data_IF_610515550712
#
_entry.id   IF_610515550712
#
_cell.length_a   1.000
_cell.length_b   1.000
_cell.length_c   1.000
_cell.angle_alpha   90.00
_cell.angle_beta   90.00
_cell.angle_gamma   90.00
#
_symmetry.space_group_name_H-M   'P 1'
#
loop_
_entity.id
_entity.type
_entity.pdbx_description
1 polymer ?
#
# COMPACT_ATOMS: atom_id res chain seq x y z
N UNK A 1 -0.52 -45.32 5.75
CA UNK A 1 -0.76 -44.52 7.08
C UNK A 1 0.38 -43.67 6.91
N UNK A 2 1.91 -43.67 7.77
CA UNK A 2 2.84 -42.77 7.56
C UNK A 2 3.04 -41.91 6.59
N UNK A 3 3.34 -42.34 4.82
CA UNK A 3 3.13 -41.01 4.00
C UNK A 3 1.83 -40.14 3.93
N UNK A 4 0.49 -40.90 4.18
CA UNK A 4 -0.74 -39.55 4.91
C UNK A 4 -0.30 -38.42 5.66
N UNK A 5 0.67 -39.11 6.92
CA UNK A 5 0.84 -38.09 8.04
C UNK A 5 1.77 -37.36 7.08
N UNK A 6 3.08 -37.59 6.28
CA UNK A 6 4.23 -36.65 6.23
C UNK A 6 3.38 -35.46 5.04
N UNK A 7 2.47 -35.98 4.22
CA UNK A 7 1.59 -34.70 3.32
C UNK A 7 0.65 -34.24 4.00
N UNK A 8 -0.15 -34.82 4.77
CA UNK A 8 -0.91 -33.51 6.19
C UNK A 8 -0.32 -32.32 6.70
N UNK A 9 0.85 -33.20 7.15
CA UNK A 9 2.12 -32.04 7.77
C UNK A 9 2.45 -30.92 6.87
N UNK A 10 2.69 -31.41 5.65
CA UNK A 10 3.25 -30.36 4.44
C UNK A 10 2.11 -29.34 4.06
N UNK A 11 1.03 -29.46 4.25
CA UNK A 11 -0.34 -29.04 3.81
C UNK A 11 -0.70 -27.93 5.42
N UNK A 12 -0.44 -28.11 6.41
CA UNK A 12 -0.98 -27.22 7.75
C UNK A 12 -0.18 -25.88 7.63
N UNK A 13 -0.89 -24.77 7.30
CA UNK A 13 -0.33 -23.68 7.65
C UNK A 13 0.30 -23.36 8.74
N UNK A 14 1.36 -22.97 8.63
CA UNK A 14 1.91 -22.45 10.18
C UNK A 14 1.54 -21.06 10.06
N UNK A 15 0.35 -21.34 10.88
CA UNK A 15 -0.21 -19.41 10.54
C UNK A 15 0.41 -19.39 12.12
N UNK A 16 1.33 -18.23 12.40
CA UNK A 16 2.31 -17.88 13.50
C UNK A 16 1.35 -16.80 13.39
N UNK A 17 0.33 -16.61 14.67
CA UNK A 17 -0.23 -15.22 15.35
C UNK A 17 0.55 -14.79 15.59
N UNK A 18 1.12 -14.18 15.03
CA UNK A 18 1.94 -12.76 15.81
C UNK A 18 1.12 -11.58 16.80
N UNK A 19 1.14 -12.15 18.00
CA UNK A 19 0.13 -11.24 18.99
C UNK A 19 1.60 -10.26 19.37
N UNK A 20 1.51 -9.19 18.74
CA UNK A 20 2.44 -7.99 18.81
C UNK A 20 1.09 -6.98 19.53
N UNK A 21 1.60 -5.96 20.52
CA UNK A 21 0.82 -5.22 20.98
C UNK A 21 1.15 -4.16 19.74
N UNK A 22 0.90 -4.60 18.73
CA UNK A 22 0.20 -3.27 17.50
C UNK A 22 -1.17 -3.16 17.30
N UNK A 23 -1.18 -1.89 17.07
CA UNK A 23 -2.52 -0.88 16.64
C UNK A 23 -2.95 -2.22 15.51
N UNK A 24 -4.40 -2.48 16.22
CA UNK A 24 -5.41 -2.85 14.90
C UNK A 24 -5.51 -2.16 13.66
N UNK A 25 -4.80 -3.05 12.28
CA UNK A 25 -5.12 -2.27 11.76
C UNK A 25 -6.31 -2.25 10.64
N UNK A 26 -6.95 -0.92 9.98
CA UNK A 26 -8.32 -0.99 9.15
C UNK A 26 -7.76 -1.94 8.26
N UNK A 27 -9.03 -2.38 7.72
CA UNK A 27 -8.38 -3.34 6.20
C UNK A 27 -8.63 -2.11 4.61
N UNK A 28 -7.70 -2.35 4.40
CA UNK A 28 -8.13 -1.86 3.15
C UNK A 28 -8.86 -2.38 1.91
N UNK A 29 -9.86 -1.79 0.93
CA UNK A 29 -10.99 -2.67 0.00
C UNK A 29 -9.71 -2.22 -1.31
N UNK A 30 -9.16 -2.96 -1.77
CA UNK A 30 -8.36 -2.93 -2.61
C UNK A 30 -8.62 -3.59 -3.83
N UNK A 31 -9.08 -2.91 -4.92
CA UNK A 31 -9.61 -3.39 -6.22
C UNK A 31 -8.96 -2.77 -7.29
N UNK A 32 -8.48 -3.62 -8.04
CA UNK A 32 -7.39 -3.40 -8.78
C UNK A 32 -8.05 -3.01 -10.41
N UNK A 33 -9.25 -3.38 -10.47
CA UNK A 33 -9.83 -3.91 -11.36
C UNK A 33 -10.70 -2.12 -11.17
N UNK A 34 -11.14 -1.63 -10.16
CA UNK A 34 -11.51 0.10 -10.59
C UNK A 34 -10.55 0.74 -11.05
N UNK A 35 -10.85 0.79 -12.43
CA UNK A 35 -10.21 2.34 -12.98
C UNK A 35 -10.27 3.67 -12.45
N UNK A 36 -11.69 3.54 -11.98
CA UNK A 36 -11.90 4.96 -11.47
C UNK A 36 -11.60 5.39 -10.24
N UNK A 37 -11.58 4.30 -9.36
CA UNK A 37 -10.55 4.30 -8.19
C UNK A 37 -9.43 4.60 -8.56
N UNK A 38 -8.67 3.98 -9.23
CA UNK A 38 -7.07 4.20 -9.61
C UNK A 38 -6.70 5.44 -10.08
N UNK A 39 -7.85 5.94 -11.10
CA UNK A 39 -7.79 7.51 -11.28
C UNK A 39 -7.48 8.54 -10.35
N UNK A 40 -8.64 8.42 -9.37
CA UNK A 40 -8.74 9.39 -8.48
C UNK A 40 -7.66 8.68 -7.52
N UNK A 41 -7.19 7.89 -7.26
CA UNK A 41 -6.22 7.49 -6.63
C UNK A 41 -4.54 8.34 -7.02
N UNK A 42 -4.58 8.29 -7.99
CA UNK A 42 -3.96 8.85 -9.09
C UNK A 42 -3.77 10.40 -9.19
N UNK A 43 -4.55 11.05 -9.16
CA UNK A 43 -4.74 12.58 -8.87
C UNK A 43 -4.02 13.11 -7.60
N UNK A 44 -5.17 12.18 -6.43
CA UNK A 44 -4.76 12.62 -4.89
C UNK A 44 -3.44 12.22 -4.38
N UNK A 45 -2.50 11.14 -4.95
CA UNK A 45 -1.02 11.06 -5.28
C UNK A 45 -0.33 12.16 -5.65
N UNK A 46 -0.48 12.95 -6.86
CA UNK A 46 -0.34 13.83 -7.51
C UNK A 46 -0.50 15.03 -6.65
N UNK A 47 -1.55 15.92 -6.13
CA UNK A 47 -1.89 16.37 -5.41
C UNK A 47 -1.18 16.78 -3.96
N UNK A 48 -1.42 15.84 -3.16
CA UNK A 48 -1.34 15.79 -1.83
C UNK A 48 0.32 15.01 -1.74
N UNK A 49 1.33 13.81 -2.53
CA UNK A 49 2.12 12.95 -2.24
C UNK A 49 3.50 14.12 -2.64
N UNK A 50 3.09 14.09 -4.37
CA UNK A 50 4.20 14.36 -5.49
C UNK A 50 4.96 15.59 -5.03
N UNK A 51 4.75 16.43 -4.28
CA UNK A 51 5.26 17.32 -3.53
C UNK A 51 6.40 16.96 -2.97
N UNK A 52 6.38 16.07 -2.20
CA UNK A 52 7.63 15.54 -1.14
C UNK A 52 8.25 13.88 -1.58
N UNK A 53 7.13 13.09 -2.31
CA UNK A 53 7.27 11.56 -2.41
C UNK A 53 7.39 11.49 -4.20
N UNK A 54 8.64 10.38 -3.95
CA UNK A 54 8.53 10.18 -5.70
C UNK A 54 7.56 8.55 -5.94
N UNK A 55 7.30 8.58 -6.85
CA UNK A 55 7.10 7.21 -7.59
C UNK A 55 7.85 6.57 -8.75
N UNK A 56 9.11 7.04 -8.37
CA UNK A 56 10.16 7.17 -9.53
C UNK A 56 10.27 5.83 -10.50
N UNK A 57 9.59 4.74 -10.09
CA UNK A 57 9.75 3.29 -11.07
C UNK A 57 8.54 3.68 -11.83
N UNK A 58 7.35 4.64 -11.65
CA UNK A 58 6.24 4.74 -12.66
C UNK A 58 6.37 5.63 -13.58
N UNK A 59 5.93 5.86 -14.91
CA UNK A 59 5.89 6.55 -16.05
C UNK A 59 4.05 7.72 -16.06
N UNK A 60 4.44 8.46 -16.50
CA UNK A 60 2.48 8.45 -16.14
C UNK A 60 2.35 7.81 -18.07
N UNK A 61 2.39 7.51 -19.00
CA UNK A 61 2.41 6.98 -19.77
C UNK A 61 1.92 5.53 -19.61
N UNK A 62 2.48 4.88 -18.77
CA UNK A 62 2.48 3.64 -18.26
C UNK A 62 0.20 3.52 -17.73
N UNK A 63 0.44 4.76 -16.81
CA UNK A 63 -0.88 4.71 -16.41
C UNK A 63 -2.00 5.19 -17.36
N UNK A 64 -1.72 5.93 -18.65
CA UNK A 64 -2.24 6.12 -19.38
C UNK A 64 -2.85 4.78 -19.89
N UNK A 65 -2.05 4.02 -20.23
CA UNK A 65 -2.22 2.79 -20.76
C UNK A 65 -3.11 1.19 -19.89
N UNK A 66 -2.77 1.68 -18.87
CA UNK A 66 -3.25 0.20 -18.24
C UNK A 66 -4.71 0.83 -17.50
N UNK A 67 -4.94 2.22 -16.89
CA UNK A 67 -6.12 2.74 -16.87
C UNK A 67 -7.14 2.94 -18.07
N UNK A 68 -6.46 2.88 -18.98
CA UNK A 68 -7.00 3.06 -20.89
C UNK A 68 -7.96 4.37 -21.03
N UNK A 69 -6.81 5.41 -20.40
CA UNK A 69 -7.39 6.80 -20.48
C UNK A 69 -6.74 7.65 -21.57
N UNK A 70 -7.00 9.15 -21.87
CA UNK A 70 -6.38 9.50 -22.95
C UNK A 70 -5.27 10.81 -22.37
N UNK A 71 -4.10 10.19 -23.17
CA UNK A 71 -2.90 10.96 -22.44
C UNK A 71 -2.85 12.03 -22.15
N UNK A 72 -3.64 13.26 -22.61
CA UNK A 72 -4.15 14.33 -22.53
C UNK A 72 -4.66 14.76 -21.34
N UNK A 73 -5.78 13.96 -20.68
CA UNK A 73 -6.20 14.17 -19.58
C UNK A 73 -5.76 13.33 -18.44
N UNK A 74 -4.48 12.86 -18.79
CA UNK A 74 -3.54 12.12 -17.73
C UNK A 74 -2.73 13.34 -17.39
N UNK A 75 -1.98 14.19 -18.64
CA UNK A 75 -1.22 15.27 -18.29
C UNK A 75 -1.70 16.46 -17.78
N UNK A 76 -3.25 16.52 -18.29
CA UNK A 76 -4.17 17.30 -17.20
C UNK A 76 -5.02 17.50 -15.91
N UNK A 77 -4.82 16.19 -15.84
CA UNK A 77 -4.90 15.83 -14.28
C UNK A 77 -4.24 15.15 -13.29
N UNK A 78 -3.19 14.19 -13.84
CA UNK A 78 -2.72 13.51 -13.34
C UNK A 78 -0.81 14.05 -13.31
N UNK A 79 -0.57 14.96 -13.70
CA UNK A 79 0.72 15.09 -13.55
C UNK A 79 0.82 16.91 -13.74
N UNK A 80 2.29 17.58 -13.04
CA UNK A 80 2.70 18.36 -12.54
C UNK A 80 2.32 19.13 -14.18
N UNK A 81 2.00 20.38 -14.27
CA UNK A 81 2.26 21.50 -14.74
C UNK A 81 3.28 21.78 -15.90
N UNK A 82 3.55 21.10 -17.08
CA UNK A 82 4.80 21.22 -17.71
C UNK A 82 5.20 19.71 -17.73
N UNK A 83 4.74 18.71 -17.02
CA UNK A 83 5.48 17.55 -17.03
C UNK A 83 4.79 16.96 -18.65
N UNK A 84 5.63 15.76 -19.45
CA UNK A 84 5.91 14.83 -19.76
C UNK A 84 5.05 13.43 -20.31
N UNK A 85 4.31 13.44 -20.85
CA UNK A 85 3.65 11.91 -20.75
C UNK A 85 4.79 10.73 -20.91
N UNK A 86 6.03 10.62 -21.12
CA UNK A 86 7.09 9.98 -20.67
C UNK A 86 7.96 10.07 -19.79
N UNK A 87 7.51 10.81 -18.96
CA UNK A 87 8.36 11.75 -17.99
C UNK A 87 7.93 10.48 -16.48
N UNK A 88 9.04 10.02 -15.64
CA UNK A 88 8.46 9.56 -14.43
C UNK A 88 8.29 10.36 -13.00
N UNK A 89 7.51 9.94 -12.44
CA UNK A 89 6.93 10.65 -10.74
C UNK A 89 8.02 10.78 -10.40
N UNK A 90 8.50 11.67 -10.29
CA UNK A 90 9.39 12.91 -9.49
C UNK A 90 9.42 13.96 -8.43
N UNK A 91 9.41 13.46 -7.40
CA UNK A 91 8.81 14.81 -6.04
C UNK A 91 10.06 16.23 -6.70
N UNK A 92 9.36 17.15 -6.94
CA UNK A 92 10.30 18.55 -6.84
C UNK A 92 11.10 18.86 -5.54
N UNK A 93 10.92 17.53 -4.93
CA UNK A 93 11.77 18.12 -3.20
C UNK A 93 13.23 17.69 -3.58
N UNK A 94 14.04 18.51 -3.17
CA UNK A 94 15.81 17.81 -3.11
C UNK A 94 16.24 17.70 -1.59
N UNK A 95 17.37 16.75 -1.44
CA UNK A 95 17.04 15.84 -0.31
C UNK A 95 17.87 17.22 0.91
N UNK A 96 18.76 18.09 0.04
CA UNK A 96 19.41 18.19 1.45
C UNK A 96 18.03 19.37 2.09
N UNK A 97 17.35 20.11 1.91
CA UNK A 97 15.82 20.76 1.90
C UNK A 97 14.93 19.66 2.74
N UNK A 98 14.85 18.60 2.36
CA UNK A 98 14.45 17.76 3.31
C UNK A 98 14.71 17.19 4.39
N UNK A 99 15.80 17.26 4.37
CA UNK A 99 16.75 16.47 5.58
C UNK A 99 16.71 17.50 6.90
N UNK A 100 16.89 18.54 6.17
CA UNK A 100 16.98 20.40 7.00
C UNK A 100 15.53 20.82 7.72
N UNK A 101 14.12 20.37 6.84
CA UNK A 101 12.94 20.71 7.46
C UNK A 101 12.77 19.28 7.85
N UNK A 102 12.59 18.19 7.44
CA UNK A 102 12.14 17.14 8.07
C UNK A 102 12.99 15.87 9.34
N UNK A 103 14.06 16.24 9.20
CA UNK A 103 15.08 15.27 9.73
C UNK A 103 15.29 14.28 8.93
N UNK A 104 14.93 14.11 7.54
CA UNK A 104 15.13 12.84 7.18
C UNK A 104 14.71 12.79 5.40
N UNK A 105 14.87 12.75 4.35
CA UNK A 105 14.90 12.37 3.32
C UNK A 105 12.96 11.55 3.35
N UNK A 106 11.83 12.19 2.41
CA UNK A 106 10.74 11.35 2.22
C UNK A 106 11.34 10.16 1.58
N UNK A 107 10.56 8.98 1.63
CA UNK A 107 10.83 7.49 1.11
C UNK A 107 10.29 7.74 -0.26
N UNK A 108 10.75 7.40 -1.37
CA UNK A 108 10.25 6.64 -2.80
C UNK A 108 9.01 5.40 -2.53
N UNK A 109 8.50 6.09 -2.67
CA UNK A 109 6.58 5.25 -2.73
C UNK A 109 6.34 4.52 -3.79
N UNK A 110 7.32 4.11 -4.68
CA UNK A 110 7.08 3.41 -6.11
C UNK A 110 6.78 1.70 -5.64
N UNK A 111 7.09 1.26 -4.02
CA UNK A 111 7.46 -0.32 -3.94
C UNK A 111 6.82 -0.17 -2.81
N UNK A 112 5.81 0.83 -1.89
CA UNK A 112 5.69 1.23 -0.40
C UNK A 112 4.57 0.53 0.03
N UNK A 113 3.80 -0.07 -1.01
CA UNK A 113 2.31 -1.04 -0.74
C UNK A 113 2.95 -2.55 -0.93
N UNK A 114 4.17 -3.06 -1.62
CA UNK A 114 5.08 -4.01 -1.04
C UNK A 114 5.43 -4.13 -0.19
N UNK A 115 6.05 -2.80 0.74
CA UNK A 115 7.20 -3.08 1.70
C UNK A 115 6.11 -3.40 3.01
N UNK A 116 5.55 -2.49 3.26
CA UNK A 116 4.60 -1.84 4.15
C UNK A 116 3.18 -2.62 4.55
N UNK A 117 2.14 -2.69 3.14
CA UNK A 117 0.61 -3.64 2.62
C UNK A 117 -0.35 -2.36 2.65
N UNK A 118 -1.04 -2.95 2.16
CA UNK A 118 -2.50 -2.07 2.45
C UNK A 118 -2.96 -1.39 3.40
N UNK A 119 -3.35 -2.34 3.99
CA UNK A 119 -4.08 -2.21 5.61
C UNK A 119 -3.29 -1.12 6.10
N UNK A 120 -2.09 -1.46 6.23
CA UNK A 120 -1.00 -0.67 6.81
C UNK A 120 -0.72 0.67 6.37
N UNK A 121 -0.71 1.13 5.06
CA UNK A 121 -1.14 2.61 4.59
C UNK A 121 -2.61 3.10 4.72
N UNK A 122 -3.38 2.49 4.71
CA UNK A 122 -4.69 3.15 4.82
C UNK A 122 -4.97 3.38 6.36
N UNK A 123 -4.51 2.43 7.11
CA UNK A 123 -4.61 3.11 8.64
C UNK A 123 -3.42 3.54 9.06
N UNK A 124 -2.28 3.67 8.52
CA UNK A 124 -1.43 5.29 8.68
C UNK A 124 -1.99 6.24 7.88
N UNK A 125 -2.78 6.36 6.94
CA UNK A 125 -2.84 8.26 6.08
C UNK A 125 -4.16 8.58 6.74
N UNK A 126 -4.87 7.29 7.64
CA UNK A 126 -5.93 7.80 8.98
C UNK A 126 -5.51 8.49 10.58
N UNK A 127 -4.63 7.65 10.48
CA UNK A 127 -3.61 7.25 11.77
C UNK A 127 -3.27 8.55 12.52
N UNK A 128 -3.10 9.53 11.82
CA UNK A 128 -2.80 11.32 12.51
C UNK A 128 -3.78 11.68 13.18
N UNK A 129 -2.87 12.60 14.33
CA UNK A 129 -3.66 13.10 15.47
C UNK A 129 -2.97 13.70 16.17
N UNK A 130 -3.17 15.60 16.98
CA UNK A 130 -2.35 16.31 17.30
C UNK A 130 -1.69 15.88 18.53
N UNK A 131 -0.97 16.36 18.35
CA UNK A 131 0.32 15.99 19.54
C UNK A 131 1.34 17.19 19.31
N UNK A 132 0.77 18.83 20.48
CA UNK A 132 1.71 19.21 20.82
C UNK A 132 2.99 19.33 21.16
N UNK A 133 3.31 18.49 21.79
CA UNK A 133 5.01 18.15 21.91
C UNK A 133 5.37 17.27 20.73
N UNK A 134 4.91 17.27 19.57
CA UNK A 134 6.03 16.76 18.27
C UNK A 134 6.16 18.13 17.30
N UNK A 135 7.43 17.99 16.72
CA UNK A 135 7.95 19.01 16.35
C UNK A 135 6.78 19.83 14.90
N UNK A 136 6.23 18.78 14.45
CA UNK A 136 5.04 18.90 13.71
C UNK A 136 3.73 19.39 13.84
N UNK A 137 3.26 19.10 15.89
CA UNK A 137 2.20 19.45 15.85
C UNK A 137 1.61 18.10 16.19
N UNK A 138 2.16 17.33 15.62
CA UNK A 138 0.98 15.82 15.14
C UNK A 138 1.85 14.69 15.39
N UNK A 139 1.32 13.60 15.52
CA UNK A 139 1.51 12.13 15.40
C UNK A 139 0.88 11.27 15.15
N UNK A 140 1.60 9.67 14.59
CA UNK A 140 0.64 8.72 14.19
C UNK A 140 0.49 7.60 14.86
N UNK A 141 -0.52 6.84 15.19
CA UNK A 141 -0.94 6.11 16.04
C UNK A 141 -0.65 4.81 15.28
N UNK A 142 0.07 4.35 14.12
CA UNK A 142 0.26 3.29 13.26
C UNK A 142 1.90 2.99 13.20
N UNK A 143 2.16 4.44 13.27
CA UNK A 143 3.92 4.79 13.71
C UNK A 143 3.81 5.84 14.45
N UNK A 144 4.67 5.88 15.66
CA UNK A 144 5.08 6.70 16.19
C UNK A 144 6.31 7.51 15.86
N UNK A 145 6.20 8.49 16.75
CA UNK A 145 7.67 10.07 16.09
C UNK A 145 7.61 9.79 14.91
N UNK A 146 6.52 10.15 13.92
CA UNK A 146 6.96 10.22 12.79
C UNK A 146 7.43 11.18 12.57
N UNK A 147 8.21 11.44 11.25
CA UNK A 147 8.46 12.76 10.60
C UNK A 147 7.65 13.31 9.77
N UNK A 148 6.54 13.11 9.26
CA UNK A 148 5.61 13.53 8.75
C UNK A 148 4.39 13.95 8.85
N UNK A 149 4.42 15.76 8.49
CA UNK A 149 2.66 16.17 8.75
C UNK A 149 2.23 15.58 8.45
N UNK A 150 0.85 15.66 8.70
CA UNK A 150 -0.50 15.55 8.56
C UNK A 150 -0.87 16.41 7.17
N UNK A 151 -0.60 15.90 5.88
CA UNK A 151 -0.56 16.14 4.58
C UNK A 151 -2.29 16.39 4.37
N UNK A 152 -3.04 15.58 5.43
CA UNK A 152 -4.72 15.01 4.68
C UNK A 152 -5.28 16.33 5.54
N UNK A 153 -4.69 16.56 6.51
CA UNK A 153 -5.39 17.47 7.91
C UNK A 153 -6.80 18.22 7.38
N UNK A 154 -7.16 19.07 6.42
CA UNK A 154 -7.68 19.78 6.18
C UNK A 154 -8.91 18.77 5.95
N UNK A 155 -8.59 17.73 5.33
CA UNK A 155 -9.91 16.68 4.34
C UNK A 155 -9.97 15.56 5.82
N UNK A 156 -9.15 15.22 6.27
CA UNK A 156 -9.85 14.82 7.47
C UNK A 156 -10.71 15.32 8.89
N UNK A 157 -10.21 16.69 9.10
CA UNK A 157 -10.05 17.57 10.08
C UNK A 157 -9.45 17.03 11.35
N UNK A 158 -9.52 17.32 12.61
CA UNK A 158 -8.66 17.25 13.65
C UNK A 158 -8.54 15.69 14.50
N UNK A 159 -7.94 14.94 14.70
CA UNK A 159 -7.76 13.77 15.18
C UNK A 159 -7.62 13.80 16.49
N UNK A 160 -8.15 14.19 17.81
CA UNK A 160 -7.74 13.85 19.30
C UNK A 160 -7.00 12.37 19.43
N UNK A 161 -6.32 11.58 20.21
CA UNK A 161 -5.97 10.53 20.82
C UNK A 161 -6.55 10.18 22.43
N UNK A 162 -7.30 9.11 22.04
CA UNK A 162 -7.94 8.70 23.86
C UNK A 162 -6.52 7.96 24.10
N UNK A 163 -6.35 8.07 24.88
CA UNK A 163 -4.91 7.74 25.45
C UNK A 163 -5.77 6.82 26.95
N UNK A 164 -4.91 5.42 27.06
CA UNK A 164 -5.17 4.77 28.07
C UNK A 164 -3.93 3.88 28.54
N UNK A 165 -3.99 3.50 29.84
CA UNK A 165 -3.03 3.19 30.88
C UNK A 165 -2.65 1.82 30.44
N UNK A 166 -2.03 0.78 29.97
CA UNK A 166 -2.09 -0.61 30.01
C UNK A 166 -0.48 -1.03 29.75
N UNK A 167 -0.34 -1.93 30.89
CA UNK A 167 0.88 -2.26 31.28
C UNK A 167 2.14 -1.43 32.00
N UNK A 168 1.19 0.06 32.73
CA UNK A 168 1.90 0.98 33.21
C UNK A 168 2.96 1.96 31.97
N UNK A 169 1.98 1.87 30.63
CA UNK A 169 2.71 2.53 29.42
C UNK A 169 1.45 3.42 28.73
N UNK A 170 1.42 4.49 28.38
CA UNK A 170 0.53 5.47 27.89
C UNK A 170 0.26 4.85 26.34
N UNK A 171 -1.17 4.36 26.23
CA UNK A 171 -0.72 3.53 24.95
C UNK A 171 -1.67 4.35 24.26
N UNK A 172 -2.05 4.98 23.03
CA UNK A 172 -3.25 5.19 21.98
C UNK A 172 -4.26 4.27 21.72
N UNK A 173 -5.06 4.13 22.37
CA UNK A 173 -6.17 3.31 21.58
C UNK A 173 -6.97 3.97 20.59
N UNK A 174 -7.58 4.81 20.62
CA UNK A 174 -8.47 5.23 19.60
C UNK A 174 -8.20 6.95 18.83
N UNK A 175 -8.66 7.12 18.04
CA UNK A 175 -8.50 8.37 17.62
C UNK A 175 -10.17 9.17 17.69
N UNK A 176 -10.61 10.10 17.86
CA UNK A 176 -11.57 11.03 18.17
C UNK A 176 -11.35 12.40 17.19
N UNK A 177 -12.56 12.56 16.30
CA UNK A 177 -13.08 13.65 15.42
C UNK A 177 -13.25 14.78 15.98
N UNK A 178 -12.35 15.81 16.88
CA UNK A 178 -12.69 17.02 17.46
C UNK A 178 -13.08 17.71 16.59
N UNK A 179 -12.46 18.04 15.53
CA UNK A 179 -13.30 19.33 14.23
C UNK A 179 -12.86 18.59 13.20
N UNK A 180 -14.40 19.11 12.47
CA UNK A 180 -14.86 18.33 11.06
C UNK A 180 -13.35 18.56 9.99
N UNK A 181 -13.38 18.13 9.03
CA UNK A 181 -12.55 18.49 7.92
C UNK A 181 -13.65 18.81 6.63
N UNK A 182 -12.72 18.77 5.55
CA UNK A 182 -13.64 19.26 4.24
C UNK A 182 -14.34 18.01 4.09
N UNK A 183 -14.11 16.60 4.62
CA UNK A 183 -15.01 15.82 3.90
C UNK A 183 -15.81 15.06 5.06
N UNK A 184 -16.36 14.49 5.17
CA UNK A 184 -17.01 13.27 6.27
C UNK A 184 -15.78 12.23 6.08
N UNK A 185 -16.06 11.52 7.40
CA UNK A 185 -15.47 9.99 7.88
C UNK A 185 -15.64 9.49 6.43
N UNK A 186 -16.64 8.97 6.16
CA UNK A 186 -16.87 8.10 4.94
C UNK A 186 -16.26 8.50 3.70
N UNK A 187 -16.39 9.60 2.99
CA UNK A 187 -15.67 10.11 2.50
C UNK A 187 -14.11 10.16 2.15
N UNK A 188 -13.49 10.75 3.65
CA UNK A 188 -12.26 10.34 3.42
C UNK A 188 -11.38 9.33 3.66
N UNK A 189 -12.22 8.52 3.96
CA UNK A 189 -12.10 6.84 4.03
C UNK A 189 -11.84 6.51 2.93
N UNK A 190 -13.17 6.85 1.61
CA UNK A 190 -13.07 6.25 0.31
C UNK A 190 -11.72 6.94 -0.52
N UNK A 191 -11.54 8.19 -0.07
CA UNK A 191 -10.49 9.44 -0.56
C UNK A 191 -9.01 8.13 -0.43
N UNK A 192 -8.39 8.16 1.36
CA UNK A 192 -7.41 7.44 1.40
C UNK A 192 -7.14 5.77 0.83
N UNK A 193 -9.04 5.15 0.51
CA UNK A 193 -8.87 3.77 0.09
C UNK A 193 -8.46 4.40 -1.64
N UNK A 194 -8.72 5.01 -2.25
CA UNK A 194 -8.65 5.09 -3.58
C UNK A 194 -7.19 5.38 -3.87
N UNK A 195 -6.65 6.47 -2.89
CA UNK A 195 -4.95 6.85 -2.87
C UNK A 195 -4.03 5.49 -2.40
N UNK A 196 -4.79 4.47 -1.54
CA UNK A 196 -3.69 3.33 -1.06
C UNK A 196 -4.34 2.06 -2.29
N UNK A 197 -5.28 2.05 -2.98
CA UNK A 197 -5.59 1.31 -4.21
C UNK A 197 -4.36 1.86 -5.25
N UNK A 198 -4.17 3.02 -5.54
CA UNK A 198 -3.14 3.34 -6.46
C UNK A 198 -1.89 3.10 -5.86
N UNK A 199 -1.26 3.11 -5.09
CA UNK A 199 -0.19 3.20 -4.51
C UNK A 199 0.19 1.28 -4.64
N UNK A 200 -1.04 0.90 -4.57
CA UNK A 200 -1.12 -1.23 -4.32
C UNK A 200 -0.62 -0.96 -6.31
N UNK A 201 -1.16 -0.69 -7.22
CA UNK A 201 -1.01 -0.78 -8.44
C UNK A 201 0.21 -0.01 -8.70
N UNK A 202 0.83 0.93 -8.04
CA UNK A 202 1.96 1.59 -8.85
C UNK A 202 3.19 0.53 -8.25
N UNK A 203 2.82 -0.05 -7.29
CA UNK A 203 3.96 -1.20 -6.30
C UNK A 203 3.91 -2.46 -7.15
N UNK A 204 2.91 -2.82 -7.88
CA UNK A 204 2.90 -3.73 -9.01
C UNK A 204 1.66 -3.69 -10.28
N UNK A 205 2.59 -3.09 -10.91
CA UNK A 205 1.18 -2.38 -12.03
C UNK A 205 0.49 -4.02 -12.88
N UNK A 206 1.15 -4.99 -13.29
CA UNK A 206 0.80 -6.46 -14.28
C UNK A 206 0.39 -7.13 -12.96
N UNK A 207 0.09 -6.93 -11.49
CA UNK A 207 -0.63 -7.70 -10.71
C UNK A 207 -1.97 -8.94 -11.59
N UNK A 208 -2.67 -7.94 -12.10
CA UNK A 208 -3.86 -8.96 -12.34
C UNK A 208 -3.32 -9.67 -14.00
N UNK A 209 -2.49 -9.18 -15.15
CA UNK A 209 -2.21 -10.35 -15.43
C UNK A 209 -1.21 -11.70 -15.13
N UNK A 210 -0.35 -11.01 -13.80
CA UNK A 210 0.59 -12.28 -12.89
C UNK A 210 -0.40 -13.47 -12.59
N UNK A 211 -1.73 -12.21 -11.85
CA UNK A 211 -2.57 -13.65 -11.73
C UNK A 211 -3.31 -14.59 -12.27
N UNK A 212 -4.08 -13.91 -13.25
CA UNK A 212 -4.48 -14.44 -14.55
C UNK A 212 -3.36 -15.66 -15.29
N UNK A 213 -2.41 -15.57 -15.48
CA UNK A 213 -1.22 -16.26 -16.09
C UNK A 213 -1.31 -17.50 -15.20
N UNK A 214 -0.87 -16.65 -13.80
CA UNK A 214 -0.71 -17.82 -12.78
C UNK A 214 -1.56 -19.39 -12.29
N UNK A 215 -2.92 -19.12 -12.57
CA UNK A 215 -3.92 -20.13 -12.71
C UNK A 215 -3.72 -21.17 -13.98
N UNK A 216 -3.11 -20.57 -15.34
CA UNK A 216 -3.05 -21.33 -15.97
C UNK A 216 -1.21 -22.39 -16.00
N UNK A 217 -0.65 -21.26 -15.82
CA UNK A 217 0.94 -21.95 -15.09
C UNK A 217 1.07 -23.23 -14.18
N UNK A 218 -0.05 -23.00 -13.27
CA UNK A 218 -0.26 -24.29 -11.86
C UNK A 218 -0.85 -24.89 -12.66
N UNK A 219 -1.84 -24.92 -13.65
CA UNK A 219 -2.42 -26.23 -14.44
C UNK A 219 -1.46 -26.85 -15.00
N UNK A 220 -0.76 -26.25 -16.07
CA UNK A 220 0.00 -26.78 -16.54
C UNK A 220 1.27 -27.73 -15.56
N UNK A 221 1.67 -26.77 -14.47
CA UNK A 221 2.36 -28.01 -13.86
C UNK A 221 1.91 -29.09 -13.04
N UNK A 222 0.59 -28.83 -12.76
CA UNK A 222 0.05 -30.28 -12.05
C UNK A 222 -0.17 -31.36 -13.13
N UNK A 223 -0.30 -30.78 -14.10
CA UNK A 223 -0.70 -31.80 -15.45
C UNK A 223 0.79 -32.57 -15.69
N UNK A 224 2.10 -31.93 -15.74
CA UNK A 224 3.41 -32.10 -16.65
C UNK A 224 3.77 -33.20 -15.08
N UNK A 225 3.63 -32.15 -13.96
CA UNK A 225 3.84 -33.56 -12.92
C UNK A 225 3.36 -34.95 -12.52
N UNK A 226 2.11 -34.61 -13.23
CA UNK A 226 1.71 -36.54 -13.35
C UNK A 226 2.33 -37.36 -14.60
N UNK A 227 2.68 -36.76 -15.50
CA UNK A 227 3.17 -37.16 -16.75
C UNK A 227 4.81 -37.69 -16.31
N UNK A 228 5.64 -36.51 -16.11
CA UNK A 228 6.77 -36.85 -15.41
C UNK A 228 7.00 -37.83 -14.11
N UNK A 229 5.33 -38.13 -12.99
CA UNK A 229 5.78 -39.04 -12.12
C UNK A 229 5.27 -40.35 -12.60
N UNK A 230 4.57 -40.72 -13.71
CA UNK A 230 4.56 -41.60 -14.43
C UNK A 230 6.12 -42.23 -15.28
N UNK A 231 6.33 -41.21 -15.54
CA UNK A 231 7.55 -41.61 -16.67
C UNK A 231 8.83 -41.80 -15.58
N UNK A 232 8.79 -41.29 -14.49
CA UNK A 232 9.87 -41.78 -13.17
C UNK A 232 9.38 -43.10 -12.92
N UNK A 233 7.98 -43.47 -12.52
CA UNK A 233 7.98 -44.72 -12.32
C UNK A 233 7.91 -45.53 -12.97
N UNK A 234 8.00 -45.34 -14.57
CA UNK A 234 7.97 -46.59 -15.45
C UNK A 234 10.13 -46.42 -15.54
N UNK A 235 10.79 -45.06 -15.44
CA UNK A 235 12.23 -45.87 -15.04
C UNK A 235 12.88 -46.36 -13.95
N UNK A 236 12.11 -46.30 -13.21
CA UNK A 236 12.75 -46.68 -12.20
C UNK A 236 12.03 -48.19 -11.86
N UNK A 237 10.95 -48.71 -12.64
CA UNK A 237 10.58 -49.82 -11.98
C UNK A 237 11.48 -50.99 -12.01
N UNK A 238 12.89 -51.27 -12.75
CA UNK A 238 13.91 -51.68 -12.74
C UNK A 238 14.79 -52.07 -10.84
N UNK A 239 14.67 -50.80 -10.59
CA UNK A 239 15.63 -50.06 -9.50
C UNK A 239 15.26 -50.52 -7.69
N UNK A 240 13.92 -50.58 -7.82
CA UNK A 240 13.48 -51.04 -6.53
C UNK A 240 12.06 -52.56 -6.89
#
# INVERSE_FOLDING_TARGET
>A
MKKLIYILLFIMPFSVAASGAGVELEEADIDLSDTASLERGAQHFVTYCLGCHSAKHMRYKRIALDLNLDEKEVLKEITPYGANIYDQMHSAMNAHDATKWFGTNPPDLSLIARSRGADWLYSYLKGFYTDDSKPLGVNNIVFEDVGMPNVLWQLQGEQVPVIKQVDGQEVVTKLVLNEPGQLSPDEFDRMVNDLVNFLVYVGEPVQMERKAMGKYVLFFILMFTIVAYLLKREYWKDIH
#
